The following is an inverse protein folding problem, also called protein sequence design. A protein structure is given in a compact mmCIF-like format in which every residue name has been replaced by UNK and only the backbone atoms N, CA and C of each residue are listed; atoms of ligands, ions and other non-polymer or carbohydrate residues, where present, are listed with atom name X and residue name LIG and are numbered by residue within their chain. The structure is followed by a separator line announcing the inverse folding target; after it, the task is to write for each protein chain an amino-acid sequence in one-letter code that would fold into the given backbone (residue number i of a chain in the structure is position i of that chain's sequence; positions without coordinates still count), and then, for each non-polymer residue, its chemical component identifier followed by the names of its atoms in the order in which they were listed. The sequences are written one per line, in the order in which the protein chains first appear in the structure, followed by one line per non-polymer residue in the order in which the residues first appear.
data_IF_465639555969
#
_entry.id   IF_465639555969
#
_cell.length_a   1.000
_cell.length_b   1.000
_cell.length_c   1.000
_cell.angle_alpha   90.00
_cell.angle_beta   90.00
_cell.angle_gamma   90.00
#
_symmetry.space_group_name_H-M   'P 1'
#
loop_
_entity.id
_entity.type
_entity.pdbx_description
1 polymer ?
#
# COMPACT_ATOMS: atom_id res chain seq x y z
N UNK A 1 -0.12 -21.49 14.24
CA UNK A 1 -0.35 -20.43 13.03
C UNK A 1 -2.02 -21.49 12.81
N UNK A 2 -2.69 -21.96 13.65
CA UNK A 2 -4.33 -22.60 13.86
C UNK A 2 -5.26 -21.59 14.88
N UNK A 3 -4.98 -21.06 15.52
CA UNK A 3 -5.40 -20.20 16.85
C UNK A 3 -6.67 -19.61 16.21
N UNK A 4 -6.63 -18.61 15.49
CA UNK A 4 -7.75 -17.23 15.03
C UNK A 4 -8.28 -17.73 13.93
N UNK A 5 -8.58 -19.31 13.32
CA UNK A 5 -9.25 -19.51 12.31
C UNK A 5 -10.17 -20.66 12.45
N UNK A 6 -11.49 -20.66 12.62
CA UNK A 6 -12.25 -22.31 12.66
C UNK A 6 -11.73 -22.88 11.07
N UNK A 7 -11.41 -24.53 11.58
CA UNK A 7 -11.36 -25.81 10.28
C UNK A 7 -12.18 -24.94 9.30
N UNK A 8 -13.68 -24.72 9.02
CA UNK A 8 -14.44 -24.63 8.59
C UNK A 8 -14.99 -23.77 7.22
N UNK A 9 -13.93 -22.63 7.42
CA UNK A 9 -13.94 -21.43 7.35
C UNK A 9 -12.75 -20.78 5.93
N UNK A 10 -11.81 -21.48 6.21
CA UNK A 10 -11.06 -20.96 5.67
C UNK A 10 -10.83 -20.60 4.21
N UNK A 11 -11.28 -21.82 3.53
CA UNK A 11 -11.68 -22.05 1.82
C UNK A 11 -12.07 -20.94 1.28
N UNK A 12 -13.47 -20.95 2.03
CA UNK A 12 -14.73 -19.75 1.85
C UNK A 12 -14.12 -18.54 2.46
N UNK A 13 -13.20 -18.11 3.20
CA UNK A 13 -12.66 -16.49 3.52
C UNK A 13 -11.44 -16.31 2.15
N UNK A 14 -10.36 -17.46 1.88
CA UNK A 14 -9.82 -17.03 0.64
C UNK A 14 -10.64 -17.22 -0.84
N UNK A 15 -11.80 -17.39 -0.98
CA UNK A 15 -12.62 -17.92 -2.43
C UNK A 15 -12.91 -15.85 -2.74
N UNK A 16 -12.02 -14.90 -2.50
CA UNK A 16 -12.86 -13.34 -2.33
C UNK A 16 -13.40 -13.82 -3.41
N UNK A 17 -13.17 -13.97 -4.74
CA UNK A 17 -13.67 -14.11 -5.98
C UNK A 17 -15.53 -14.27 -5.84
N UNK A 18 -16.23 -15.05 -5.32
CA UNK A 18 -16.90 -15.98 -4.85
C UNK A 18 -17.71 -15.44 -4.40
N UNK A 19 -17.12 -14.64 -2.74
CA UNK A 19 -17.79 -13.74 -1.90
C UNK A 19 -18.13 -12.54 -2.41
N UNK A 20 -17.43 -11.84 -3.30
CA UNK A 20 -17.59 -10.87 -3.92
C UNK A 20 -18.52 -10.84 -5.37
N UNK A 21 -18.70 -11.71 -5.97
CA UNK A 21 -20.04 -12.40 -7.04
C UNK A 21 -21.49 -12.30 -6.30
N UNK A 22 -21.44 -13.08 -4.63
CA UNK A 22 -23.14 -12.94 -3.92
C UNK A 22 -22.93 -11.67 -3.60
N UNK A 23 -22.56 -10.74 -3.24
CA UNK A 23 -22.46 -9.52 -2.69
C UNK A 23 -22.89 -8.38 -3.91
N UNK A 24 -22.32 -9.09 -4.71
CA UNK A 24 -22.25 -7.82 -6.15
C UNK A 24 -24.25 -7.98 -6.38
N UNK A 25 -24.66 -9.28 -6.30
CA UNK A 25 -26.20 -9.50 -6.30
C UNK A 25 -27.33 -9.12 -5.25
N UNK A 26 -26.65 -8.61 -4.03
CA UNK A 26 -27.69 -8.61 -3.16
C UNK A 26 -27.92 -7.00 -2.70
N UNK A 27 -29.23 -7.01 -2.58
CA UNK A 27 -30.01 -5.68 -2.67
C UNK A 27 -29.67 -4.66 -1.73
N UNK A 28 -29.99 -3.36 -1.56
CA UNK A 28 -29.88 -2.43 -0.36
C UNK A 28 -29.84 -2.99 0.39
N UNK A 29 -31.35 -3.42 0.52
CA UNK A 29 -32.01 -3.99 2.21
C UNK A 29 -31.13 -4.68 2.78
N UNK A 30 -30.52 -5.45 2.03
CA UNK A 30 -29.18 -6.92 2.84
C UNK A 30 -28.31 -5.96 3.50
N UNK A 31 -27.76 -5.12 2.55
CA UNK A 31 -27.05 -4.26 3.07
C UNK A 31 -27.05 -3.13 4.50
N UNK A 32 -28.19 -2.49 3.99
CA UNK A 32 -29.14 -2.14 5.41
C UNK A 32 -28.87 -3.32 6.87
N UNK A 33 -29.33 -4.49 6.41
CA UNK A 33 -29.70 -5.43 7.16
C UNK A 33 -28.42 -5.65 8.40
N UNK A 34 -27.19 -6.24 7.14
CA UNK A 34 -26.09 -6.13 8.10
C UNK A 34 -25.62 -5.04 8.81
N UNK A 35 -25.92 -3.64 8.04
CA UNK A 35 -25.35 -2.84 9.32
C UNK A 35 -25.65 -2.56 10.56
N UNK A 36 -27.27 -2.95 10.40
CA UNK A 36 -28.42 -2.87 11.63
C UNK A 36 -27.30 -4.32 12.49
N UNK A 37 -27.89 -5.28 12.14
CA UNK A 37 -27.19 -6.51 12.91
C UNK A 37 -25.47 -6.51 13.60
N UNK A 38 -24.50 -5.68 12.89
CA UNK A 38 -23.31 -5.88 13.21
C UNK A 38 -22.66 -4.42 13.72
N UNK A 39 -22.99 -3.27 13.05
CA UNK A 39 -22.71 -1.79 13.47
C UNK A 39 -24.33 -1.21 14.51
N UNK A 40 -25.07 -1.00 14.45
CA UNK A 40 -26.11 -0.35 15.46
C UNK A 40 -26.36 -1.09 16.57
N UNK A 41 -26.35 -2.42 17.27
CA UNK A 41 -26.70 -3.45 18.29
C UNK A 41 -26.38 -2.50 19.13
N UNK A 42 -24.68 -3.10 19.70
CA UNK A 42 -23.97 -2.51 20.91
C UNK A 42 -22.34 -1.79 20.06
N UNK A 43 -22.50 -0.56 20.84
CA UNK A 43 -21.22 -0.16 20.20
C UNK A 43 -20.63 0.60 21.71
N UNK A 44 -19.43 0.09 21.98
CA UNK A 44 -18.00 0.66 22.52
C UNK A 44 -17.37 2.30 22.20
N UNK A 45 -18.21 3.30 22.49
CA UNK A 45 -17.03 4.55 22.37
C UNK A 45 -16.39 4.42 23.17
N UNK A 46 -15.01 4.28 22.81
CA UNK A 46 -13.86 4.68 23.51
C UNK A 46 -13.07 6.04 23.16
N UNK A 47 -13.03 7.24 24.03
CA UNK A 47 -12.45 8.71 24.08
C UNK A 47 -11.13 8.69 24.27
N UNK A 48 -10.18 8.86 23.45
CA UNK A 48 -8.80 8.72 23.92
C UNK A 48 -8.35 10.15 24.27
N UNK A 49 -8.08 10.75 25.44
CA UNK A 49 -7.77 12.13 25.75
C UNK A 49 -6.35 12.39 26.16
N UNK A 50 -5.47 13.56 25.53
CA UNK A 50 -4.48 13.62 25.60
C UNK A 50 -4.17 13.83 27.04
N UNK A 51 -3.25 13.57 27.98
CA UNK A 51 -3.16 14.13 29.43
C UNK A 51 -1.64 13.46 29.89
N UNK A 52 -1.22 15.22 30.65
CA UNK A 52 -0.04 14.92 30.95
C UNK A 52 -0.05 14.31 32.20
N UNK A 53 -0.65 14.56 33.29
CA UNK A 53 -1.08 13.78 34.35
C UNK A 53 -0.93 12.22 34.21
N UNK A 54 -1.76 11.93 33.00
CA UNK A 54 -1.77 10.13 32.73
C UNK A 54 0.27 10.02 32.48
N UNK A 55 0.72 10.59 31.64
CA UNK A 55 2.25 10.24 31.67
C UNK A 55 2.83 10.02 32.68
N UNK A 56 2.77 11.23 33.78
CA UNK A 56 3.07 11.29 35.04
C UNK A 56 2.89 10.22 35.70
N UNK A 57 1.51 10.12 35.74
CA UNK A 57 0.96 8.92 36.66
C UNK A 57 1.50 7.27 36.13
N UNK A 58 1.78 7.03 35.35
CA UNK A 58 2.40 5.74 34.55
C UNK A 58 3.51 5.58 34.32
N UNK A 59 4.15 6.61 34.67
CA UNK A 59 5.99 6.76 35.06
C UNK A 59 5.74 6.56 36.54
N UNK A 60 5.03 7.21 37.65
CA UNK A 60 5.44 6.84 38.96
C UNK A 60 4.46 5.97 39.56
N UNK A 61 3.65 5.02 38.51
CA UNK A 61 3.38 3.95 38.97
C UNK A 61 4.35 2.50 38.61
N UNK A 62 4.60 2.96 37.30
CA UNK A 62 6.02 2.26 37.17
C UNK A 62 7.53 1.82 37.74
N UNK A 63 7.86 3.05 38.21
CA UNK A 63 8.98 3.49 39.42
C UNK A 63 8.38 2.53 40.60
N UNK A 64 7.00 2.80 41.52
CA UNK A 64 6.66 1.89 42.34
C UNK A 64 7.26 0.83 41.67
N UNK A 65 6.30 0.06 41.07
CA UNK A 65 5.86 -1.31 40.58
C UNK A 65 7.22 -2.02 40.51
N UNK A 66 8.32 -1.30 40.20
CA UNK A 66 9.68 -1.71 39.93
C UNK A 66 10.50 -1.73 41.44
N UNK A 67 10.31 -0.93 42.16
CA UNK A 67 10.57 -0.84 43.43
C UNK A 67 10.36 -2.09 44.99
N UNK A 68 9.34 -2.30 44.37
CA UNK A 68 8.14 -3.59 45.20
C UNK A 68 8.60 -4.64 44.35
N UNK A 69 8.77 -4.82 43.41
CA UNK A 69 9.40 -5.82 42.51
C UNK A 69 11.43 -5.84 42.80
N UNK A 70 11.80 -5.59 43.43
CA UNK A 70 13.15 -5.41 43.65
C UNK A 70 13.01 -6.09 45.13
N UNK A 71 12.29 -5.48 46.09
CA UNK A 71 12.07 -5.48 47.38
C UNK A 71 11.68 -7.23 47.70
N UNK A 72 10.70 -7.45 46.90
CA UNK A 72 10.45 -9.26 46.78
C UNK A 72 11.16 -9.81 46.49
N UNK A 73 12.39 -9.65 45.38
CA UNK A 73 13.26 -10.74 44.71
C UNK A 73 14.37 -10.44 45.60
N UNK A 74 14.28 -9.49 46.58
CA UNK A 74 16.12 -9.42 47.42
C UNK A 74 17.38 -9.36 46.38
N UNK A 75 18.11 -9.81 47.20
CA UNK A 75 20.04 -9.87 46.80
C UNK A 75 20.11 -10.96 45.89
N UNK A 76 19.68 -11.98 46.48
CA UNK A 76 19.62 -13.50 45.64
C UNK A 76 18.78 -13.57 44.69
N UNK A 77 17.70 -13.11 44.23
CA UNK A 77 16.86 -12.69 43.86
C UNK A 77 17.03 -12.12 43.04
N UNK A 78 17.60 -11.19 42.77
CA UNK A 78 18.33 -9.68 41.87
C UNK A 78 19.57 -10.83 41.35
N UNK A 79 20.36 -11.96 41.87
CA UNK A 79 21.44 -11.94 41.31
C UNK A 79 21.16 -12.96 40.22
N UNK A 80 20.50 -13.91 40.85
CA UNK A 80 19.78 -15.07 40.19
C UNK A 80 19.42 -14.77 38.56
N UNK A 81 18.11 -13.53 38.30
CA UNK A 81 18.03 -12.94 37.56
C UNK A 81 18.67 -12.12 36.63
N UNK A 82 19.64 -11.36 37.33
CA UNK A 82 21.22 -10.92 36.49
C UNK A 82 22.29 -12.51 35.47
N UNK A 83 21.77 -13.32 36.41
CA UNK A 83 22.50 -14.56 35.90
C UNK A 83 22.19 -15.09 34.45
N UNK A 84 20.22 -15.02 34.79
CA UNK A 84 19.56 -15.43 33.76
C UNK A 84 19.55 -14.45 32.23
N UNK A 85 19.73 -13.01 32.31
CA UNK A 85 19.48 -12.08 31.71
C UNK A 85 21.21 -12.58 31.15
N UNK A 86 22.30 -12.46 31.44
CA UNK A 86 23.40 -12.48 30.85
C UNK A 86 23.21 -14.04 29.96
N UNK A 87 22.77 -14.96 30.38
CA UNK A 87 22.72 -16.23 29.67
C UNK A 87 21.57 -15.68 28.58
N UNK A 88 20.64 -15.20 28.83
CA UNK A 88 20.03 -14.81 27.65
C UNK A 88 20.88 -13.71 26.65
N UNK A 89 21.19 -13.19 26.99
CA UNK A 89 22.22 -12.15 26.01
C UNK A 89 23.02 -12.97 25.66
N UNK A 90 24.04 -13.81 25.95
CA UNK A 90 25.08 -14.52 25.69
C UNK A 90 24.19 -15.54 24.94
N UNK A 91 23.21 -16.11 24.51
CA UNK A 91 22.42 -16.90 24.24
C UNK A 91 21.80 -16.13 22.50
N UNK A 92 21.34 -14.92 22.60
CA UNK A 92 21.11 -14.49 21.58
C UNK A 92 22.85 -13.94 20.92
N UNK A 93 23.11 -13.08 21.54
CA UNK A 93 24.22 -12.26 20.80
C UNK A 93 25.59 -13.06 20.42
N UNK A 94 26.33 -14.15 20.89
CA UNK A 94 27.44 -15.14 20.98
C UNK A 94 27.05 -16.47 20.00
N UNK A 95 25.45 -16.95 20.28
CA UNK A 95 25.16 -17.88 19.46
C UNK A 95 24.46 -17.46 17.53
N UNK A 96 25.69 -16.87 17.19
CA UNK A 96 24.99 -16.54 15.81
C UNK A 96 24.93 -18.01 15.38
N UNK A 97 24.06 -18.05 14.00
CA UNK A 97 24.64 -19.08 12.76
C UNK A 97 25.62 -19.28 12.26
N UNK A 98 25.90 -20.68 12.79
CA UNK A 98 27.90 -21.11 11.78
C UNK A 98 27.80 -20.13 10.81
N UNK A 99 28.48 -19.98 9.56
CA UNK A 99 28.68 -19.51 8.59
C UNK A 99 28.05 -20.65 7.32
N UNK A 100 28.26 -21.90 7.96
CA UNK A 100 28.09 -23.04 7.04
C UNK A 100 26.72 -23.13 7.24
N UNK A 101 25.48 -23.23 8.27
CA UNK A 101 24.19 -22.99 8.32
C UNK A 101 23.74 -21.69 7.55
N UNK A 102 24.48 -20.31 7.70
CA UNK A 102 23.73 -19.43 7.00
C UNK A 102 23.95 -19.79 5.51
N UNK A 103 25.15 -20.33 5.47
CA UNK A 103 25.48 -20.77 3.45
C UNK A 103 24.87 -21.95 2.65
N UNK A 104 23.97 -22.60 4.04
CA UNK A 104 22.76 -23.51 3.45
C UNK A 104 21.49 -23.04 3.45
N UNK A 105 21.15 -21.75 4.05
CA UNK A 105 20.36 -20.97 4.23
C UNK A 105 20.40 -19.96 3.51
N UNK A 106 21.16 -19.15 2.70
CA UNK A 106 21.59 -18.81 1.56
C UNK A 106 20.93 -19.59 0.16
N UNK A 107 19.80 -18.76 -0.52
CA UNK A 107 19.09 -19.57 -1.63
C UNK A 107 20.11 -18.62 -2.92
N UNK A 108 21.23 -19.80 -3.07
CA UNK A 108 21.99 -19.76 -4.32
C UNK A 108 21.51 -20.03 -5.46
N UNK A 109 20.85 -20.64 -5.50
CA UNK A 109 19.72 -20.38 -7.12
C UNK A 109 19.03 -19.46 -7.52
N UNK A 110 19.65 -18.79 -8.01
CA UNK A 110 19.16 -17.19 -8.81
C UNK A 110 18.17 -17.84 -10.09
N UNK A 111 18.50 -18.76 -10.53
CA UNK A 111 18.10 -19.15 -11.78
C UNK A 111 16.48 -19.66 -11.46
N UNK A 112 16.21 -19.99 -10.32
CA UNK A 112 14.76 -20.44 -10.58
C UNK A 112 13.25 -19.25 -9.97
N UNK A 113 14.30 -18.17 -10.02
CA UNK A 113 13.37 -16.80 -9.78
C UNK A 113 12.47 -16.61 -11.02
N UNK A 114 11.33 -16.34 -11.02
CA UNK A 114 10.19 -15.88 -12.22
C UNK A 114 10.76 -15.22 -12.95
N UNK A 115 11.60 -15.19 -14.02
CA UNK A 115 12.58 -13.86 -14.85
C UNK A 115 11.29 -13.75 -16.00
N UNK A 116 10.66 -12.53 -16.28
CA UNK A 116 9.82 -11.58 -17.14
C UNK A 116 10.78 -10.93 -17.68
N UNK A 117 10.26 -11.36 -19.19
CA UNK A 117 10.84 -10.64 -20.21
C UNK A 117 10.15 -8.95 -19.87
N UNK A 118 11.36 -7.81 -19.99
CA UNK A 118 10.90 -6.75 -20.20
C UNK A 118 11.01 -5.78 -21.43
N UNK A 119 10.66 -5.61 -22.25
CA UNK A 119 10.95 -4.94 -23.68
C UNK A 119 10.64 -3.59 -23.26
N UNK A 120 11.93 -2.83 -23.49
CA UNK A 120 12.00 -1.37 -23.09
C UNK A 120 11.79 -0.89 -24.43
N UNK A 121 10.72 -0.10 -24.74
CA UNK A 121 10.51 1.55 -25.84
C UNK A 121 10.37 2.49 -25.36
N UNK A 122 11.40 3.36 -26.47
CA UNK A 122 11.68 4.49 -26.45
C UNK A 122 10.19 5.47 -27.45
N UNK A 123 9.56 5.79 -27.46
CA UNK A 123 8.61 6.86 -28.47
C UNK A 123 9.47 7.46 -29.71
N UNK A 124 10.26 8.23 -29.16
CA UNK A 124 10.75 8.74 -30.44
C UNK A 124 11.75 7.89 -31.54
N UNK A 125 12.25 7.37 -30.87
CA UNK A 125 13.65 6.52 -31.42
C UNK A 125 13.07 5.18 -31.94
N UNK A 126 11.90 4.88 -32.00
CA UNK A 126 11.26 4.09 -33.20
C UNK A 126 11.88 2.51 -33.61
N UNK A 127 10.80 1.81 -32.30
CA UNK A 127 10.27 0.83 -32.37
C UNK A 127 8.78 0.51 -32.21
N UNK A 128 7.61 1.51 -32.27
CA UNK A 128 6.51 1.56 -31.34
C UNK A 128 5.75 1.58 -32.82
N UNK A 129 5.16 -0.10 -32.99
CA UNK A 129 4.30 -0.46 -34.13
C UNK A 129 2.87 -0.49 -33.97
N UNK A 130 2.86 0.07 -33.10
CA UNK A 130 1.37 0.32 -32.67
C UNK A 130 1.25 1.09 -31.92
N UNK A 131 0.55 2.76 -32.87
CA UNK A 131 0.40 4.11 -32.37
C UNK A 131 -0.24 4.75 -31.23
N UNK A 132 -0.54 3.68 -30.11
CA UNK A 132 -0.88 4.19 -28.91
C UNK A 132 -0.40 5.38 -27.90
N UNK A 133 0.71 5.31 -27.91
CA UNK A 133 1.31 6.87 -27.59
C UNK A 133 1.95 7.74 -28.28
N UNK A 134 1.07 8.47 -29.22
CA UNK A 134 1.80 9.86 -29.88
C UNK A 134 2.04 10.92 -28.74
N UNK A 135 2.93 10.66 -27.42
CA UNK A 135 3.05 11.40 -26.56
C UNK A 135 4.53 12.82 -26.97
N UNK A 136 4.68 14.08 -26.69
CA UNK A 136 5.48 15.12 -27.35
C UNK A 136 6.88 14.71 -26.32
N UNK A 137 6.78 13.85 -25.54
CA UNK A 137 7.48 13.56 -24.33
C UNK A 137 7.94 12.03 -24.76
N UNK A 138 9.64 12.69 -24.36
CA UNK A 138 10.08 11.26 -23.86
C UNK A 138 9.53 9.73 -22.98
N UNK A 139 8.87 8.71 -23.77
CA UNK A 139 8.20 7.68 -22.85
C UNK A 139 8.84 6.72 -23.26
N UNK A 140 9.53 5.66 -22.11
CA UNK A 140 9.81 4.57 -21.83
C UNK A 140 8.34 3.39 -21.79
N UNK A 141 8.45 2.74 -22.28
CA UNK A 141 7.43 1.58 -22.26
C UNK A 141 7.81 0.43 -21.74
N UNK A 142 7.25 -0.16 -20.63
CA UNK A 142 7.85 -1.94 -20.60
C UNK A 142 6.82 -2.59 -20.49
N UNK A 143 6.88 -3.26 -21.58
CA UNK A 143 5.85 -4.64 -21.81
C UNK A 143 6.05 -5.59 -21.06
N UNK A 144 5.09 -6.21 -19.99
CA UNK A 144 5.46 -6.81 -19.24
C UNK A 144 4.00 -7.58 -19.22
N UNK A 145 4.22 -9.24 -18.56
CA UNK A 145 2.25 -10.31 -18.90
C UNK A 145 1.99 -9.89 -17.94
N UNK A 146 0.97 -8.58 -17.59
CA UNK A 146 0.44 -8.52 -16.30
C UNK A 146 -1.19 -7.78 -17.06
N UNK A 147 -1.89 -7.82 -16.04
CA UNK A 147 -3.74 -7.35 -15.85
C UNK A 147 -3.52 -5.71 -15.72
N UNK A 148 -2.20 -5.17 -15.78
CA UNK A 148 -2.47 -3.42 -14.85
C UNK A 148 -1.31 -3.05 -16.08
N UNK A 149 -1.90 -1.80 -16.16
CA UNK A 149 -1.20 -0.99 -16.48
C UNK A 149 -0.25 0.39 -15.74
N UNK A 150 1.11 0.66 -15.68
CA UNK A 150 2.04 1.09 -14.67
C UNK A 150 2.00 2.81 -15.16
N UNK A 151 1.48 3.84 -15.25
CA UNK A 151 1.95 4.93 -15.50
C UNK A 151 2.79 5.82 -14.62
N UNK A 152 4.17 5.90 -14.71
CA UNK A 152 5.31 7.18 -13.94
C UNK A 152 5.45 8.18 -14.66
N UNK A 153 4.70 8.90 -14.54
CA UNK A 153 5.67 10.06 -14.40
C UNK A 153 6.35 11.00 -13.51
N UNK A 154 7.81 11.48 -14.76
CA UNK A 154 8.99 12.07 -13.43
C UNK A 154 9.17 13.46 -14.48
N UNK A 155 9.50 14.62 -13.94
CA UNK A 155 10.11 15.54 -13.78
C UNK A 155 10.53 16.39 -13.28
N UNK A 156 11.69 17.26 -13.48
CA UNK A 156 12.55 18.04 -13.20
C UNK A 156 11.95 19.29 -12.60
N UNK A 157 11.96 19.81 -11.37
CA UNK A 157 11.47 20.65 -10.21
C UNK A 157 12.37 22.04 -9.73
N UNK A 158 13.56 22.16 -10.95
CA UNK A 158 14.53 23.04 -10.85
C UNK A 158 13.47 24.41 -11.15
N UNK A 159 12.60 24.59 -11.52
CA UNK A 159 12.30 26.05 -11.60
C UNK A 159 11.32 26.44 -10.97
N UNK A 160 10.89 25.17 -9.86
CA UNK A 160 9.88 25.87 -8.93
C UNK A 160 10.84 26.27 -7.94
N UNK A 161 10.63 27.94 -7.49
CA UNK A 161 11.30 28.24 -6.35
C UNK A 161 11.10 27.63 -4.30
N UNK A 162 12.25 27.72 -3.92
CA UNK A 162 12.24 26.61 -2.59
C UNK A 162 11.03 27.03 -1.98
N UNK A 163 10.92 27.97 -1.72
CA UNK A 163 9.45 28.48 -1.08
C UNK A 163 8.36 27.63 -1.15
N UNK A 164 8.32 27.53 -2.62
CA UNK A 164 7.11 26.63 -2.71
C UNK A 164 7.07 25.20 -2.76
N UNK A 165 8.65 24.65 -2.97
CA UNK A 165 8.63 23.40 -2.83
C UNK A 165 8.62 22.80 -1.62
N UNK A 166 8.29 23.17 0.08
CA UNK A 166 7.63 22.76 0.78
C UNK A 166 6.00 22.40 1.15
N UNK A 167 5.70 23.24 -0.31
CA UNK A 167 4.28 22.68 -0.49
C UNK A 167 4.24 22.00 -1.58
N UNK A 168 4.79 21.09 -2.14
CA UNK A 168 4.48 20.30 -3.11
C UNK A 168 3.76 18.95 -2.90
N UNK A 169 3.88 18.68 -1.59
CA UNK A 169 3.46 17.51 -1.33
C UNK A 169 2.11 17.54 -0.62
N UNK A 170 2.21 18.59 -0.08
CA UNK A 170 0.38 19.09 0.09
C UNK A 170 -0.62 19.58 -1.42
N UNK A 171 0.18 19.67 -2.24
CA UNK A 171 -0.12 20.44 -3.78
C UNK A 171 -0.35 18.99 -4.41
N UNK A 172 0.34 17.77 -4.34
CA UNK A 172 -0.26 16.57 -4.76
C UNK A 172 -1.08 15.94 -3.84
N UNK A 173 -1.21 16.17 -2.81
CA UNK A 173 -2.26 15.67 -2.13
C UNK A 173 -3.86 16.26 -2.51
N UNK A 174 -3.63 17.63 -2.88
CA UNK A 174 -5.00 18.56 -3.08
C UNK A 174 -5.26 18.22 -4.15
N UNK A 175 -4.02 17.86 -5.09
CA UNK A 175 -4.91 18.00 -6.28
C UNK A 175 -6.13 16.93 -6.86
N UNK A 176 -5.92 15.22 -6.04
CA UNK A 176 -6.63 14.08 -6.45
C UNK A 176 -8.04 14.57 -4.91
N UNK A 177 -7.81 15.88 -4.28
CA UNK A 177 -8.92 15.77 -3.16
C UNK A 177 -9.79 16.96 -3.56
N UNK A 178 -9.28 18.32 -4.75
CA UNK A 178 -9.87 19.25 -4.83
C UNK A 178 -10.90 19.35 -6.30
N UNK A 179 -11.81 19.89 -5.68
CA UNK A 179 -13.05 20.21 -7.29
C UNK A 179 -11.83 20.60 -8.67
N UNK A 180 -12.29 20.43 -9.50
CA UNK A 180 -11.73 20.08 -10.96
C UNK A 180 -12.71 20.64 -12.13
N UNK A 181 -12.16 21.38 -12.74
CA UNK A 181 -13.05 22.02 -14.38
C UNK A 181 -12.34 20.99 -15.42
N UNK A 182 -13.23 20.38 -15.94
CA UNK A 182 -13.12 19.40 -17.12
C UNK A 182 -14.18 19.59 -17.95
N UNK A 183 -13.94 19.96 -19.24
CA UNK A 183 -14.92 20.56 -20.50
C UNK A 183 -15.47 21.50 -19.92
N UNK A 184 -14.94 22.70 -19.19
CA UNK A 184 -15.68 23.83 -18.90
C UNK A 184 -17.47 23.33 -18.02
N UNK A 185 -16.82 22.02 -17.17
CA UNK A 185 -17.56 21.96 -16.17
C UNK A 185 -16.92 22.01 -15.11
N UNK A 186 -17.41 22.24 -13.44
CA UNK A 186 -17.08 22.20 -12.14
C UNK A 186 -17.47 20.72 -12.17
N UNK A 187 -16.88 20.02 -11.11
CA UNK A 187 -17.12 18.65 -10.56
C UNK A 187 -16.46 18.95 -9.31
N UNK A 188 -17.57 18.33 -8.05
CA UNK A 188 -17.41 18.55 -7.03
C UNK A 188 -16.32 17.28 -6.39
N UNK A 189 -15.60 17.13 -5.38
CA UNK A 189 -14.96 16.10 -5.07
C UNK A 189 -15.85 14.60 -4.41
N UNK A 190 -16.89 14.49 -4.84
CA UNK A 190 -17.66 13.25 -4.76
C UNK A 190 -17.53 12.50 -6.38
N UNK A 191 -18.19 13.41 -6.80
CA UNK A 191 -18.32 13.35 -8.62
C UNK A 191 -17.10 13.25 -9.30
N UNK A 192 -15.68 13.74 -8.32
CA UNK A 192 -14.62 13.38 -9.31
C UNK A 192 -14.25 12.39 -8.52
N UNK A 193 -14.57 11.55 -6.99
CA UNK A 193 -13.87 10.98 -7.01
C UNK A 193 -14.66 9.40 -7.64
N UNK A 194 -16.01 9.43 -8.18
CA UNK A 194 -16.38 8.65 -9.31
C UNK A 194 -16.02 8.88 -10.21
N UNK A 195 -15.63 10.02 -11.08
CA UNK A 195 -14.89 10.17 -11.94
C UNK A 195 -13.65 9.53 -12.35
N UNK A 196 -12.71 9.61 -11.58
CA UNK A 196 -11.16 9.02 -11.49
C UNK A 196 -11.57 7.56 -10.71
N UNK A 197 -12.52 7.38 -10.66
CA UNK A 197 -12.57 5.55 -10.19
C UNK A 197 -13.33 5.18 -11.82
N UNK A 198 -13.50 5.82 -12.62
CA UNK A 198 -13.74 5.73 -14.21
C UNK A 198 -13.09 6.03 -15.24
N UNK A 199 -12.02 6.86 -15.03
CA UNK A 199 -11.59 7.70 -15.98
C UNK A 199 -10.29 7.37 -16.64
N UNK A 200 -9.51 6.35 -15.80
CA UNK A 200 -8.30 6.10 -16.46
C UNK A 200 -8.19 5.15 -18.15
N UNK A 201 -9.80 5.02 -18.73
CA UNK A 201 -10.26 4.71 -20.06
C UNK A 201 -10.21 5.61 -20.70
N UNK A 202 -9.09 6.72 -20.99
CA UNK A 202 -9.16 7.28 -22.71
C UNK A 202 -7.12 7.55 -22.66
N UNK A 203 -6.66 6.08 -22.92
CA UNK A 203 -5.43 6.34 -23.82
C UNK A 203 -5.24 5.04 -24.57
N UNK A 204 -6.35 5.41 -25.86
CA UNK A 204 -6.66 4.97 -27.37
C UNK A 204 -6.45 3.76 -26.87
N UNK A 205 -7.90 2.76 -27.10
CA UNK A 205 -8.05 1.71 -27.87
C UNK A 205 -9.21 1.99 -28.57
N UNK A 206 -8.89 1.85 -30.03
CA UNK A 206 -9.34 1.20 -31.44
C UNK A 206 -8.46 0.14 -31.89
N UNK A 207 -8.48 -0.88 -31.40
CA UNK A 207 -8.08 -2.09 -32.66
C UNK A 207 -8.85 -3.46 -32.74
N UNK A 208 -9.23 -3.79 -33.78
CA UNK A 208 -10.74 -4.37 -33.85
C UNK A 208 -10.66 -5.75 -33.54
N UNK A 209 -11.75 -5.96 -33.31
CA UNK A 209 -12.25 -7.90 -32.96
C UNK A 209 -11.63 -8.76 -32.23
N UNK A 210 -12.42 -9.41 -31.30
CA UNK A 210 -13.96 -9.52 -30.86
C UNK A 210 -14.21 -9.99 -29.55
N UNK A 211 -14.44 -8.92 -28.47
CA UNK A 211 -14.89 -9.90 -27.13
C UNK A 211 -16.27 -10.58 -26.96
N UNK A 212 -16.06 -11.35 -26.09
CA UNK A 212 -17.11 -12.36 -25.70
C UNK A 212 -17.64 -12.15 -24.87
N UNK A 213 -18.88 -12.11 -24.31
CA UNK A 213 -19.62 -12.33 -23.12
C UNK A 213 -18.83 -12.13 -21.51
N UNK A 214 -18.19 -13.14 -21.92
CA UNK A 214 -17.13 -13.11 -20.44
C UNK A 214 -16.16 -12.01 -20.12
N UNK A 215 -15.54 -11.63 -21.63
CA UNK A 215 -14.45 -10.62 -21.70
C UNK A 215 -15.23 -8.81 -21.34
N UNK A 216 -15.18 -9.07 -20.14
CA UNK A 216 -15.07 -7.79 -19.50
C UNK A 216 -16.40 -7.52 -18.92
N UNK A 217 -17.49 -8.09 -18.42
CA UNK A 217 -18.68 -8.30 -17.47
C UNK A 217 -18.35 -7.46 -16.23
N UNK A 218 -16.99 -7.40 -16.01
CA UNK A 218 -16.53 -7.22 -14.66
C UNK A 218 -15.26 -6.16 -14.92
N UNK A 219 -15.12 -4.83 -15.66
CA UNK A 219 -14.08 -3.52 -15.04
C UNK A 219 -14.72 -3.21 -13.41
N UNK A 220 -14.78 -4.29 -12.29
CA UNK A 220 -15.50 -4.06 -11.54
C UNK A 220 -15.59 -3.62 -10.02
N UNK A 221 -14.98 -2.98 -9.82
CA UNK A 221 -14.62 -1.77 -9.16
C UNK A 221 -13.39 -0.68 -8.56
N UNK A 222 -13.41 0.41 -9.50
CA UNK A 222 -12.61 1.41 -9.60
C UNK A 222 -10.97 1.24 -9.99
N UNK A 223 -10.99 1.95 -11.42
CA UNK A 223 -10.11 1.76 -12.20
C UNK A 223 -8.60 1.80 -12.11
N UNK A 224 -8.71 3.36 -10.71
CA UNK A 224 -7.72 3.62 -10.13
C UNK A 224 -7.08 2.66 -8.90
N UNK A 225 -6.19 2.05 -8.94
CA UNK A 225 -5.81 1.09 -8.07
C UNK A 225 -5.48 1.54 -7.13
N UNK A 226 -4.45 2.50 -7.06
CA UNK A 226 -3.69 3.40 -6.26
C UNK A 226 -3.05 4.68 -7.24
N UNK A 227 -2.54 5.83 -6.74
CA UNK A 227 -1.64 6.50 -6.69
C UNK A 227 -0.70 7.03 -5.29
N UNK A 228 0.86 7.48 -6.13
CA UNK A 228 1.84 7.59 -4.93
C UNK A 228 2.42 8.78 -5.84
N UNK A 229 2.85 10.17 -5.35
CA UNK A 229 3.61 10.65 -5.10
C UNK A 229 4.50 10.72 -4.74
N UNK A 230 5.92 10.91 -5.07
CA UNK A 230 7.08 11.16 -3.97
C UNK A 230 7.99 12.13 -4.98
N UNK A 231 9.23 13.21 -4.00
CA UNK A 231 9.73 13.80 -4.38
C UNK A 231 11.30 13.86 -3.41
N UNK A 232 12.37 13.73 -4.75
CA UNK A 232 13.74 13.57 -4.03
C UNK A 232 14.54 13.67 -5.19
N UNK A 233 16.02 13.47 -4.55
CA UNK A 233 16.75 13.38 -5.62
C UNK A 233 17.23 12.41 -6.05
N UNK A 234 17.29 12.16 -7.77
CA UNK A 234 17.66 11.23 -8.69
C UNK A 234 19.56 11.79 -9.20
N UNK A 235 19.90 10.67 -9.79
CA UNK A 235 21.78 10.97 -10.25
C UNK A 235 21.33 11.69 -11.18
N UNK A 236 20.44 11.67 -12.22
CA UNK A 236 19.97 12.43 -13.20
C UNK A 236 19.31 14.01 -13.04
N UNK A 237 18.44 13.90 -12.08
CA UNK A 237 17.95 15.06 -11.45
C UNK A 237 18.20 15.50 -10.02
N UNK A 238 18.61 16.85 -9.99
CA UNK A 238 19.17 17.54 -8.98
C UNK A 238 18.19 17.74 -7.72
N UNK A 239 16.79 17.96 -8.23
CA UNK A 239 15.47 17.39 -7.52
C UNK A 239 14.79 16.79 -8.38
N UNK A 240 13.55 15.69 -8.10
CA UNK A 240 12.83 15.18 -8.91
C UNK A 240 11.54 15.41 -8.69
N UNK A 241 10.40 15.29 -9.18
CA UNK A 241 8.68 14.97 -8.76
C UNK A 241 8.60 13.60 -9.35
N UNK A 242 8.01 12.56 -8.90
CA UNK A 242 7.65 11.29 -9.62
C UNK A 242 6.43 11.38 -9.10
N UNK A 243 5.06 10.85 -10.42
CA UNK A 243 3.87 10.91 -9.91
C UNK A 243 3.50 9.45 -10.72
N UNK A 244 2.97 8.28 -9.99
CA UNK A 244 2.90 6.85 -9.80
C UNK A 244 1.35 6.67 -9.95
N UNK A 245 0.78 6.40 -11.46
CA UNK A 245 -0.63 5.92 -11.22
C UNK A 245 -0.47 4.10 -11.82
N UNK A 246 -0.99 3.54 -11.00
CA UNK A 246 -1.70 2.21 -11.46
C UNK A 246 -3.10 1.88 -11.60
N UNK A 247 -3.07 1.18 -12.66
CA UNK A 247 -4.79 0.61 -13.21
C UNK A 247 -5.09 -0.48 -13.71
N UNK A 248 -5.94 -1.18 -13.32
CA UNK A 248 -6.31 -2.36 -14.27
C UNK A 248 -7.16 -1.89 -15.54
#
# INVERSE_FOLDING_TARGET
MHQIYGKDDLEMRLDHVTQLQKMFVMQPEDWIKLARRYLTNECICVMGYPSRDEVTRIATTEKIRIEEQRRKLGEDGLRLHAEKLEKAIYETTAQKPSLELLSKMMVCELEKFATFDVQTLHAQTGQNNDEIFNLPLPVYIHSVKTHFVELILVWDTKFIPLELRMWMMLYFKLMFQSPAIVDNRVFGFIELNEIWSNLVIVANTECSNKLSYEEVAKLYTRDLISHSAASGVLNYFERFCSLTLKVS
#
